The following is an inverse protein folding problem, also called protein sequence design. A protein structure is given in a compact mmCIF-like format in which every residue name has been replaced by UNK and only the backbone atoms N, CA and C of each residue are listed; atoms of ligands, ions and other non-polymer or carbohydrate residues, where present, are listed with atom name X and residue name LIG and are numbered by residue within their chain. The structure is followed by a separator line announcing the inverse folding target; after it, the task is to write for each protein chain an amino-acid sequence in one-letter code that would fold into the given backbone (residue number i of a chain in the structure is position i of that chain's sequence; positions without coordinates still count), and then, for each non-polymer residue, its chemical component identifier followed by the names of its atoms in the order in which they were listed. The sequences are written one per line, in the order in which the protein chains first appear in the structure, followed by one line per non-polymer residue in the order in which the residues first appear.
data_IF_731326370632
#
_entry.id   IF_731326370632
#
_cell.length_a   1.000
_cell.length_b   1.000
_cell.length_c   1.000
_cell.angle_alpha   90.00
_cell.angle_beta   90.00
_cell.angle_gamma   90.00
#
_symmetry.space_group_name_H-M   'P 1'
#
loop_
_entity.id
_entity.type
_entity.pdbx_description
1 polymer ?
#
# COMPACT_ATOMS: atom_id res chain seq x y z
N UNK A 1 44.24 18.63 -32.92
CA UNK A 1 43.25 19.39 -32.88
C UNK A 1 41.66 18.46 -32.58
N UNK A 2 41.14 17.57 -32.78
CA UNK A 2 40.44 16.58 -33.30
C UNK A 2 39.90 16.11 -31.86
N UNK A 3 40.62 15.45 -30.99
CA UNK A 3 40.58 15.12 -29.76
C UNK A 3 39.44 15.56 -28.28
N UNK A 4 40.18 17.28 -28.71
CA UNK A 4 39.86 18.03 -27.73
C UNK A 4 38.52 18.41 -28.18
N UNK A 5 38.19 18.51 -29.33
CA UNK A 5 36.45 18.50 -29.49
C UNK A 5 35.91 17.47 -29.47
N UNK A 6 35.74 16.35 -29.26
CA UNK A 6 35.20 15.56 -29.43
C UNK A 6 35.09 15.09 -27.52
N UNK A 7 36.33 15.35 -26.52
CA UNK A 7 36.39 16.07 -25.22
C UNK A 7 35.38 16.38 -24.47
N UNK A 8 35.24 17.80 -25.35
CA UNK A 8 34.62 19.33 -24.98
C UNK A 8 32.97 19.24 -25.32
N UNK A 9 32.49 18.06 -26.79
CA UNK A 9 31.58 17.60 -27.39
C UNK A 9 30.69 16.63 -26.20
N UNK A 10 31.39 15.95 -25.56
CA UNK A 10 30.80 14.78 -24.60
C UNK A 10 31.12 15.35 -23.22
N UNK A 11 31.77 16.24 -22.78
CA UNK A 11 31.06 17.27 -21.87
C UNK A 11 30.26 17.70 -21.52
N UNK A 12 30.29 18.66 -22.87
CA UNK A 12 28.76 19.42 -23.04
C UNK A 12 27.18 18.37 -22.91
N UNK A 13 27.34 17.18 -23.59
CA UNK A 13 26.57 16.57 -23.57
C UNK A 13 25.89 15.77 -22.35
N UNK A 14 27.10 15.49 -21.18
CA UNK A 14 26.89 14.96 -19.98
C UNK A 14 26.42 16.65 -18.88
N UNK A 15 27.00 17.48 -19.65
CA UNK A 15 26.44 18.68 -18.51
C UNK A 15 25.32 18.86 -18.91
N UNK A 16 24.58 18.81 -20.55
CA UNK A 16 22.87 18.85 -20.76
C UNK A 16 22.53 17.85 -20.05
N UNK A 17 23.13 16.43 -19.98
CA UNK A 17 22.27 15.29 -19.31
C UNK A 17 21.93 15.53 -17.90
N UNK A 18 23.03 16.12 -17.38
CA UNK A 18 22.86 16.32 -16.22
C UNK A 18 21.74 17.73 -15.31
N UNK A 19 21.70 18.45 -16.25
CA UNK A 19 20.77 19.74 -16.64
C UNK A 19 19.56 19.41 -16.81
N UNK A 20 19.26 18.33 -17.69
CA UNK A 20 17.94 17.93 -17.89
C UNK A 20 17.84 16.69 -17.40
N UNK A 21 18.22 16.27 -16.35
CA UNK A 21 18.31 15.27 -15.24
C UNK A 21 17.47 16.72 -13.84
N UNK A 22 18.60 17.24 -13.60
CA UNK A 22 18.31 18.42 -12.33
C UNK A 22 16.89 19.04 -12.78
N UNK A 23 16.94 19.61 -13.56
CA UNK A 23 15.69 20.35 -14.16
C UNK A 23 14.19 19.41 -14.00
N UNK A 24 14.23 18.14 -14.34
CA UNK A 24 13.53 17.15 -14.93
C UNK A 24 13.30 17.03 -12.94
N UNK A 25 13.88 16.34 -12.45
CA UNK A 25 13.85 16.68 -10.50
C UNK A 25 13.04 17.81 -10.19
N UNK A 26 13.69 19.20 -10.29
CA UNK A 26 12.77 20.33 -9.59
C UNK A 26 11.14 20.29 -10.81
N UNK A 27 10.99 19.58 -11.87
CA UNK A 27 9.74 20.03 -12.76
C UNK A 27 8.89 19.11 -12.28
N UNK A 28 9.21 17.65 -12.44
CA UNK A 28 8.15 16.15 -12.37
C UNK A 28 8.46 16.02 -11.51
N UNK A 29 9.16 15.92 -9.72
CA UNK A 29 9.13 15.27 -9.12
C UNK A 29 8.91 16.19 -7.93
N UNK A 30 8.62 17.97 -8.50
CA UNK A 30 8.32 18.75 -7.20
C UNK A 30 6.16 18.98 -7.42
N UNK A 31 5.65 18.36 -8.65
CA UNK A 31 4.52 18.58 -8.95
C UNK A 31 3.63 17.71 -8.27
N UNK A 32 3.84 16.23 -7.58
CA UNK A 32 3.10 15.27 -6.57
C UNK A 32 2.66 16.59 -5.43
N UNK A 33 1.84 16.74 -5.02
CA UNK A 33 1.40 17.20 -3.61
C UNK A 33 1.88 16.34 -2.38
N UNK A 34 2.29 16.93 -2.03
CA UNK A 34 3.60 16.68 -0.07
C UNK A 34 2.78 17.23 0.50
N UNK A 35 3.12 16.09 2.22
CA UNK A 35 3.03 16.55 3.49
C UNK A 35 3.53 16.10 3.98
N UNK A 36 3.78 16.97 4.77
CA UNK A 36 5.06 17.20 6.03
C UNK A 36 4.69 16.38 7.06
N UNK A 37 3.84 15.61 7.08
CA UNK A 37 3.48 14.25 8.47
C UNK A 37 4.59 13.95 9.08
N UNK A 38 5.43 13.56 8.34
CA UNK A 38 6.37 12.39 8.37
C UNK A 38 7.78 13.45 8.90
N UNK A 39 7.30 15.03 8.90
CA UNK A 39 9.17 15.52 9.31
C UNK A 39 9.45 15.22 10.44
N UNK A 40 10.42 14.93 11.35
CA UNK A 40 11.24 14.63 12.64
C UNK A 40 10.63 13.36 12.84
N UNK A 41 9.87 12.30 12.16
CA UNK A 41 9.92 11.23 12.93
C UNK A 41 10.76 10.09 12.63
N UNK A 42 11.07 9.18 13.60
CA UNK A 42 11.90 8.26 13.36
C UNK A 42 11.93 7.27 12.24
N UNK A 43 13.03 7.05 11.74
CA UNK A 43 13.37 6.44 10.45
C UNK A 43 14.11 5.18 10.99
N UNK A 44 13.69 3.84 9.73
CA UNK A 44 14.63 3.16 9.69
C UNK A 44 15.70 2.88 9.99
N UNK A 45 16.66 1.72 10.99
CA UNK A 45 17.69 1.79 10.66
C UNK A 45 18.46 0.88 9.53
N UNK A 46 19.59 1.03 9.29
CA UNK A 46 20.28 -0.22 8.45
C UNK A 46 20.16 0.45 7.29
N UNK A 47 19.50 1.03 6.75
CA UNK A 47 19.30 1.17 5.69
C UNK A 47 17.91 0.89 4.82
N UNK A 48 17.09 0.00 5.95
CA UNK A 48 15.84 -0.41 5.48
C UNK A 48 14.50 1.01 5.51
N UNK A 49 13.66 0.65 4.23
CA UNK A 49 12.48 1.77 3.90
C UNK A 49 11.50 0.84 4.56
N UNK A 50 10.45 1.69 5.25
CA UNK A 50 8.94 1.26 5.13
C UNK A 50 8.49 1.99 4.57
N UNK A 51 7.31 1.70 3.18
CA UNK A 51 6.59 2.35 2.68
C UNK A 51 4.77 2.32 3.02
N UNK A 52 4.47 3.53 3.27
CA UNK A 52 2.79 3.20 3.69
C UNK A 52 2.14 3.45 2.24
N UNK A 53 1.23 2.81 2.07
CA UNK A 53 0.32 3.14 1.04
C UNK A 53 -1.06 3.06 1.66
N UNK A 54 -1.30 4.02 1.18
CA UNK A 54 -3.42 4.60 1.92
C UNK A 54 -3.94 4.88 0.80
N UNK A 55 -5.20 4.15 0.52
CA UNK A 55 -6.41 4.68 -0.11
C UNK A 55 -7.27 5.29 0.34
N UNK A 56 -7.69 6.25 0.22
CA UNK A 56 -8.30 6.98 0.68
C UNK A 56 -9.91 6.59 0.03
N UNK A 57 -11.00 6.49 0.86
CA UNK A 57 -12.53 6.72 0.30
C UNK A 57 -13.08 7.89 0.50
N UNK A 58 -12.44 8.71 -0.50
CA UNK A 58 -12.58 9.81 -0.63
C UNK A 58 -13.30 10.29 -1.72
N UNK A 59 -14.81 11.24 -1.76
CA UNK A 59 -15.47 11.19 -3.34
C UNK A 59 -15.15 13.43 -3.38
N UNK A 60 -13.90 12.98 -2.90
CA UNK A 60 -13.40 14.87 -2.92
C UNK A 60 -12.11 14.97 -3.63
N UNK A 61 -11.60 15.74 -4.55
CA UNK A 61 -10.45 16.21 -5.24
C UNK A 61 -9.77 16.81 -4.14
N UNK A 62 -8.34 17.03 -3.55
CA UNK A 62 -7.40 17.31 -3.40
C UNK A 62 -7.43 18.60 -2.59
N UNK A 63 -8.41 19.52 -3.33
CA UNK A 63 -8.35 20.92 -2.39
C UNK A 63 -10.16 20.64 -2.02
N UNK A 64 -10.60 19.28 -1.63
CA UNK A 64 -11.92 19.30 -1.11
C UNK A 64 -13.56 19.89 -1.62
N UNK A 65 -12.99 19.60 -2.81
CA UNK A 65 -14.51 19.91 -3.71
C UNK A 65 -14.97 18.56 -4.35
N UNK A 66 -16.25 18.47 -4.17
CA UNK A 66 -17.24 17.26 -4.64
C UNK A 66 -16.74 16.74 -6.00
N UNK A 67 -16.61 15.72 -6.43
CA UNK A 67 -16.30 14.98 -7.35
C UNK A 67 -17.86 15.29 -8.51
N UNK A 68 -17.32 15.40 -9.95
CA UNK A 68 -18.29 15.53 -10.57
C UNK A 68 -19.39 14.15 -10.43
N UNK A 69 -20.84 14.47 -10.91
CA UNK A 69 -21.79 13.33 -10.51
C UNK A 69 -21.53 12.59 -11.12
N UNK A 70 -21.09 12.96 -12.75
CA UNK A 70 -20.91 11.96 -13.78
C UNK A 70 -20.23 10.66 -13.66
N UNK A 71 -18.88 11.40 -12.88
CA UNK A 71 -17.44 10.52 -12.34
C UNK A 71 -18.09 9.82 -10.83
N UNK A 72 -18.69 9.98 -10.20
CA UNK A 72 -19.08 9.37 -9.53
C UNK A 72 -19.99 7.86 -9.56
N UNK A 73 -20.82 8.10 -11.10
CA UNK A 73 -21.80 7.45 -11.34
C UNK A 73 -21.19 6.20 -12.09
N UNK A 74 -19.97 6.61 -13.09
CA UNK A 74 -19.27 5.71 -13.43
C UNK A 74 -18.24 4.84 -12.98
N UNK A 75 -17.83 5.35 -11.52
CA UNK A 75 -17.23 4.68 -10.55
C UNK A 75 -17.65 3.63 -9.49
N UNK A 76 -19.70 4.00 -9.72
CA UNK A 76 -20.17 3.21 -8.99
C UNK A 76 -20.23 4.02 -7.32
N UNK A 77 -20.25 5.15 -7.13
CA UNK A 77 -19.87 5.71 -5.83
C UNK A 77 -20.79 6.35 -5.78
N UNK A 78 -21.30 6.13 -4.40
CA UNK A 78 -22.37 7.28 -4.11
C UNK A 78 -21.78 8.59 -3.37
N UNK A 79 -23.02 9.59 -3.33
CA UNK A 79 -22.05 10.98 -3.00
C UNK A 79 -21.43 11.21 -2.09
N UNK A 80 -20.71 12.37 -1.93
CA UNK A 80 -20.32 12.68 -0.50
C UNK A 80 -20.74 12.57 0.50
N UNK A 81 -22.27 13.30 0.32
CA UNK A 81 -23.03 13.30 1.43
C UNK A 81 -23.78 11.78 2.32
N UNK A 82 -23.64 10.77 1.53
CA UNK A 82 -23.66 9.65 1.55
C UNK A 82 -23.29 8.54 2.44
N UNK A 83 -22.41 8.75 1.91
CA UNK A 83 -21.12 7.46 2.46
C UNK A 83 -20.61 8.05 3.03
N UNK A 84 -20.04 8.54 4.84
CA UNK A 84 -19.15 8.95 5.49
C UNK A 84 -17.77 9.02 4.94
N UNK A 85 -17.21 9.93 4.99
CA UNK A 85 -15.71 10.66 4.56
C UNK A 85 -15.02 10.15 4.94
N UNK A 86 -13.80 10.68 4.68
CA UNK A 86 -12.31 10.18 4.84
C UNK A 86 -11.61 8.74 5.33
N UNK A 87 -12.40 7.55 5.14
CA UNK A 87 -11.98 6.13 5.71
C UNK A 87 -10.88 6.01 4.70
N UNK A 88 -9.96 5.57 5.52
CA UNK A 88 -8.55 4.74 5.25
C UNK A 88 -8.98 3.21 4.69
N UNK A 89 -9.59 3.00 3.32
CA UNK A 89 -10.23 1.85 3.58
C UNK A 89 -8.96 0.34 2.98
N UNK A 90 -7.51 0.78 2.51
CA UNK A 90 -7.01 0.32 1.94
C UNK A 90 -5.62 0.84 2.91
N UNK A 91 -4.98 0.00 3.66
CA UNK A 91 -3.61 0.04 4.18
C UNK A 91 -2.51 -0.88 3.85
N UNK A 92 -1.51 -0.46 3.37
CA UNK A 92 -0.52 -1.47 2.94
C UNK A 92 1.13 -0.76 2.94
N UNK A 93 1.48 -1.98 4.03
CA UNK A 93 3.08 -1.54 4.66
C UNK A 93 3.60 -2.28 3.62
N UNK A 94 4.60 -1.43 2.72
CA UNK A 94 5.76 -2.24 2.40
C UNK A 94 7.37 -2.13 2.56
N UNK A 95 7.99 -3.48 3.21
CA UNK A 95 9.30 -2.96 3.21
C UNK A 95 9.71 -3.65 2.84
N UNK A 96 10.94 -3.12 2.52
CA UNK A 96 12.00 -3.53 1.70
C UNK A 96 13.35 -3.12 2.20
N UNK A 97 13.88 -4.10 2.32
CA UNK A 97 15.30 -4.75 3.44
C UNK A 97 16.15 -3.92 2.58
N UNK A 98 17.80 -3.64 3.35
CA UNK A 98 18.63 -2.73 2.85
C UNK A 98 18.87 -3.51 1.98
N UNK A 99 19.44 -4.82 1.81
CA UNK A 99 20.29 -5.59 0.48
C UNK A 99 19.40 -5.89 -0.39
N UNK A 100 17.94 -4.76 -0.71
CA UNK A 100 17.46 -4.63 -2.01
C UNK A 100 16.85 -6.52 -2.27
N UNK A 101 16.87 -7.77 -1.59
CA UNK A 101 16.39 -9.21 -1.46
C UNK A 101 14.99 -9.06 -1.07
N UNK A 102 13.88 -9.60 -1.71
CA UNK A 102 12.58 -10.31 -1.44
C UNK A 102 11.64 -9.02 -0.31
N UNK A 103 11.23 -7.84 -0.53
CA UNK A 103 10.50 -7.23 -0.08
C UNK A 103 9.17 -8.05 0.21
N UNK A 104 8.56 -7.25 1.15
CA UNK A 104 7.84 -7.76 2.19
C UNK A 104 6.45 -6.65 2.39
N UNK A 105 5.17 -7.44 1.54
CA UNK A 105 4.23 -6.26 2.13
C UNK A 105 2.92 -6.88 2.54
N UNK A 106 2.39 -6.11 3.90
CA UNK A 106 1.41 -5.87 4.96
C UNK A 106 0.01 -5.38 4.54
N UNK A 107 -0.54 -6.09 4.66
CA UNK A 107 -1.81 -5.77 4.07
C UNK A 107 -2.62 -5.61 5.70
N UNK A 108 -2.71 -4.02 6.49
CA UNK A 108 -3.57 -4.46 7.39
C UNK A 108 -5.16 -3.98 7.22
N UNK A 109 -5.96 -5.28 7.82
CA UNK A 109 -7.37 -5.11 7.84
C UNK A 109 -8.75 -4.40 8.29
N UNK A 110 -9.23 -3.27 7.42
CA UNK A 110 -9.66 -1.96 7.67
C UNK A 110 -10.67 -1.83 9.31
N UNK A 111 -10.96 -3.30 9.44
CA UNK A 111 -12.10 -3.03 10.65
C UNK A 111 -11.34 -3.80 11.60
N UNK A 112 -9.78 -3.53 11.68
CA UNK A 112 -9.33 -3.66 13.26
C UNK A 112 -9.70 -3.13 13.81
N UNK A 113 -9.85 -3.23 15.28
CA UNK A 113 -10.54 -2.32 16.43
C UNK A 113 -8.76 -2.64 17.11
N UNK A 114 -8.68 -1.11 16.94
CA UNK A 114 -7.40 -0.31 17.65
C UNK A 114 -7.69 0.62 18.78
N UNK A 115 -6.83 1.26 19.48
CA UNK A 115 -7.13 2.53 20.20
C UNK A 115 -6.33 3.61 18.82
N UNK A 116 -7.56 4.36 18.50
CA UNK A 116 -6.69 5.79 17.88
C UNK A 116 -6.32 6.94 19.04
N UNK A 117 -5.47 7.54 19.35
CA UNK A 117 -5.04 8.70 19.70
C UNK A 117 -6.04 9.75 19.91
N UNK A 118 -6.62 9.94 20.91
CA UNK A 118 -7.39 10.96 20.84
C UNK A 118 -9.02 10.32 21.22
N UNK A 119 -9.16 9.03 20.49
CA UNK A 119 -10.91 8.72 20.26
C UNK A 119 -10.70 7.28 21.24
N UNK A 120 -9.84 7.01 21.74
CA UNK A 120 -9.92 5.06 22.18
C UNK A 120 -9.83 4.29 20.80
N UNK A 121 -10.75 3.32 21.48
CA UNK A 121 -10.85 2.27 20.39
C UNK A 121 -11.89 2.18 19.52
N UNK A 122 -11.21 2.30 18.25
CA UNK A 122 -11.91 2.37 16.55
C UNK A 122 -11.74 1.36 16.01
N UNK A 123 -12.06 1.43 14.78
CA UNK A 123 -12.14 0.85 13.44
C UNK A 123 -10.73 1.71 12.90
N UNK A 124 -9.39 1.20 12.67
CA UNK A 124 -8.39 1.53 11.93
C UNK A 124 -9.06 2.84 11.02
N UNK A 125 -9.54 2.29 10.56
CA UNK A 125 -9.64 2.72 9.04
C UNK A 125 -10.46 4.50 9.27
N UNK A 126 -11.21 4.31 10.82
CA UNK A 126 -11.48 5.34 11.20
C UNK A 126 -10.40 6.60 11.80
N UNK A 127 -9.32 6.45 11.89
CA UNK A 127 -8.32 7.49 12.34
C UNK A 127 -8.20 8.59 11.56
N UNK A 128 -8.26 8.27 10.18
CA UNK A 128 -7.77 9.64 9.53
C UNK A 128 -9.30 10.65 9.73
N UNK A 129 -10.46 9.83 9.24
CA UNK A 129 -11.61 10.94 8.94
C UNK A 129 -12.13 11.23 10.49
N UNK A 130 -11.41 10.47 11.44
CA UNK A 130 -11.69 11.61 13.26
C UNK A 130 -10.69 12.74 13.11
N UNK A 131 -9.63 12.45 12.60
CA UNK A 131 -8.91 13.37 13.37
C UNK A 131 -8.83 14.70 11.98
N UNK A 132 -9.22 14.28 10.75
CA UNK A 132 -9.50 15.39 10.07
C UNK A 132 -10.81 16.26 10.29
N UNK A 133 -11.94 15.55 10.42
CA UNK A 133 -13.06 16.00 11.42
C UNK A 133 -12.56 17.13 12.13
N UNK A 134 -12.09 16.31 13.37
CA UNK A 134 -11.70 17.80 14.20
C UNK A 134 -10.97 18.70 13.94
N UNK A 135 -9.62 18.71 13.26
CA UNK A 135 -9.12 19.83 12.67
C UNK A 135 -9.64 20.38 12.16
N UNK A 136 -10.66 19.87 11.07
CA UNK A 136 -11.78 20.90 10.34
C UNK A 136 -12.65 21.79 11.06
N UNK A 137 -12.96 21.48 11.94
CA UNK A 137 -13.71 22.06 13.08
C UNK A 137 -12.94 23.46 13.51
N UNK A 138 -11.93 22.68 14.37
CA UNK A 138 -10.98 23.84 14.88
C UNK A 138 -10.87 24.88 13.67
N UNK A 139 -10.19 24.38 12.73
CA UNK A 139 -9.45 25.71 11.36
C UNK A 139 -10.68 26.08 11.06
N UNK A 140 -11.82 25.80 11.03
CA UNK A 140 -13.38 26.58 10.84
C UNK A 140 -13.45 27.71 11.62
N UNK A 141 -13.63 27.27 12.78
CA UNK A 141 -13.59 28.38 13.99
C UNK A 141 -12.60 29.47 14.29
N UNK A 142 -11.31 29.28 13.75
CA UNK A 142 -10.47 30.02 13.11
C UNK A 142 -10.27 30.77 12.24
N UNK A 143 -11.79 30.65 11.57
CA UNK A 143 -11.71 31.59 10.25
C UNK A 143 -10.34 30.88 9.05
N UNK A 144 -9.66 29.69 9.01
CA UNK A 144 -9.08 29.55 8.04
C UNK A 144 -10.08 28.82 6.62
N UNK A 145 -9.23 30.20 5.31
CA UNK A 145 -10.56 29.48 4.12
C UNK A 145 -9.81 28.45 3.60
N UNK A 146 -10.90 28.01 2.60
CA UNK A 146 -10.44 26.61 2.20
C UNK A 146 -9.57 26.91 0.96
N UNK A 147 -8.14 26.55 -0.13
CA UNK A 147 -8.25 24.85 0.30
C UNK A 147 -7.54 24.67 1.36
N UNK A 148 -6.82 25.89 1.85
CA UNK A 148 -5.98 26.06 3.35
C UNK A 148 -6.35 24.64 4.45
N UNK A 149 -7.41 25.32 4.66
CA UNK A 149 -8.08 24.52 5.93
C UNK A 149 -8.40 22.66 5.04
N UNK A 150 -9.13 22.54 4.38
CA UNK A 150 -8.60 21.28 3.71
C UNK A 150 -7.45 20.33 3.79
N UNK A 151 -6.63 21.13 3.28
CA UNK A 151 -5.14 20.48 3.38
C UNK A 151 -4.44 20.72 4.52
N UNK A 152 -4.80 21.21 5.70
CA UNK A 152 -4.22 20.76 7.05
C UNK A 152 -5.25 20.28 7.41
N UNK A 153 -6.30 19.93 7.97
CA UNK A 153 -7.26 18.67 7.92
C UNK A 153 -6.75 17.56 7.66
N UNK A 154 -6.53 17.40 6.60
CA UNK A 154 -6.12 16.33 5.69
C UNK A 154 -4.63 16.02 6.19
N UNK A 155 -3.90 16.63 6.36
CA UNK A 155 -2.49 16.47 7.40
C UNK A 155 -2.71 15.75 8.54
N UNK A 156 -3.83 16.47 9.53
CA UNK A 156 -4.36 15.84 10.74
C UNK A 156 -4.72 14.35 10.39
N UNK A 157 -5.64 13.87 9.69
CA UNK A 157 -6.50 12.74 9.20
C UNK A 157 -4.47 11.78 8.89
N UNK A 158 -3.86 12.08 7.98
CA UNK A 158 -2.68 11.36 7.72
C UNK A 158 -2.00 11.61 8.78
N UNK A 159 -2.03 12.01 9.86
CA UNK A 159 -0.34 11.96 10.82
C UNK A 159 -1.41 11.08 12.70
N UNK A 160 -2.63 11.34 12.43
CA UNK A 160 -3.31 9.92 13.23
C UNK A 160 -3.38 8.73 12.70
N UNK A 161 -3.64 8.46 10.99
CA UNK A 161 -3.51 7.22 10.59
C UNK A 161 -1.97 6.78 10.63
N UNK A 162 -1.47 7.47 10.47
CA UNK A 162 0.52 7.26 10.58
C UNK A 162 0.82 6.54 12.08
N UNK A 163 0.41 7.72 12.81
CA UNK A 163 0.76 6.87 14.53
C UNK A 163 -0.10 6.20 14.65
N UNK A 164 -1.16 5.71 14.62
CA UNK A 164 -1.91 4.60 14.78
C UNK A 164 -1.35 3.49 14.69
N UNK A 165 -1.06 3.30 13.11
CA UNK A 165 -0.41 1.95 12.24
C UNK A 165 1.05 2.12 12.45
N UNK A 166 1.76 3.06 13.07
CA UNK A 166 3.04 2.78 13.76
C UNK A 166 3.43 2.62 15.38
N UNK A 167 2.42 2.61 15.79
CA UNK A 167 1.83 2.11 17.52
C UNK A 167 1.51 0.36 17.09
N UNK A 168 0.74 0.15 16.30
CA UNK A 168 0.32 -0.88 15.86
C UNK A 168 0.73 -1.69 15.59
N UNK A 169 2.00 -1.82 14.77
CA UNK A 169 2.94 -2.15 14.32
C UNK A 169 4.42 -2.50 14.77
N UNK A 170 4.71 -1.70 15.74
CA UNK A 170 5.93 -1.65 16.40
C UNK A 170 6.91 -0.90 15.58
N UNK A 171 6.70 -0.47 14.03
CA UNK A 171 8.21 0.12 13.57
C UNK A 171 7.50 1.37 12.61
N UNK A 172 8.61 2.04 12.32
CA UNK A 172 8.52 3.48 11.50
C UNK A 172 8.49 2.97 10.62
N UNK A 173 7.87 4.60 9.89
CA UNK A 173 6.90 4.50 8.61
C UNK A 173 8.10 5.56 7.97
N UNK A 174 8.80 5.34 6.87
CA UNK A 174 9.65 6.15 6.16
C UNK A 174 9.12 7.02 5.31
N UNK A 175 8.21 6.27 4.31
CA UNK A 175 7.64 7.18 3.25
C UNK A 175 5.76 6.85 3.51
N UNK A 176 5.47 7.62 3.01
CA UNK A 176 3.88 7.19 2.50
C UNK A 176 3.28 8.00 1.23
N UNK A 177 2.48 7.19 0.48
CA UNK A 177 1.80 7.67 -0.67
C UNK A 177 0.08 7.68 -0.35
N UNK A 178 -0.73 8.73 -0.67
CA UNK A 178 -2.25 8.68 -0.58
C UNK A 178 -2.81 8.61 -2.14
N UNK A 179 -3.08 7.59 -1.77
CA UNK A 179 -4.56 7.78 -3.53
C UNK A 179 -5.76 7.96 -3.28
N UNK A 180 -6.51 8.68 -3.76
CA UNK A 180 -7.89 8.70 -3.32
C UNK A 180 -8.49 8.03 -4.35
N UNK A 181 -10.10 7.72 -4.74
CA UNK A 181 -10.93 6.85 -5.34
C UNK A 181 -10.73 7.60 -6.92
N UNK A 182 -10.77 8.74 -7.17
CA UNK A 182 -9.83 9.11 -8.34
C UNK A 182 -9.26 9.46 -9.17
N UNK A 183 -8.18 9.03 -8.32
CA UNK A 183 -6.35 8.79 -8.57
C UNK A 183 -6.43 7.54 -9.23
N UNK A 184 -6.83 6.24 -7.95
CA UNK A 184 -6.62 5.14 -8.52
C UNK A 184 -7.42 5.33 -10.32
N UNK A 185 -8.75 5.22 -10.38
CA UNK A 185 -9.02 5.11 -11.74
C UNK A 185 -8.12 5.87 -12.33
N UNK A 186 -8.02 6.85 -12.28
CA UNK A 186 -6.83 7.47 -13.50
C UNK A 186 -5.44 7.27 -13.78
N UNK A 187 -4.95 6.65 -12.51
CA UNK A 187 -3.62 5.63 -12.61
C UNK A 187 -3.91 4.45 -13.49
N UNK A 188 -5.02 3.74 -12.94
CA UNK A 188 -5.30 2.36 -13.68
C UNK A 188 -5.51 2.46 -15.16
N UNK A 189 -6.33 3.46 -15.25
CA UNK A 189 -6.25 3.78 -16.80
C UNK A 189 -5.21 4.07 -17.70
N UNK A 190 -4.38 5.10 -17.20
CA UNK A 190 -3.26 5.37 -17.91
C UNK A 190 -1.87 4.29 -17.73
N UNK A 191 -2.17 3.21 -16.75
CA UNK A 191 -1.52 2.19 -17.11
C UNK A 191 -2.08 1.11 -17.96
N UNK A 192 -3.02 1.56 -18.75
CA UNK A 192 -3.45 0.96 -19.95
C UNK A 192 -4.37 -0.67 -19.53
N UNK A 193 -4.32 -1.14 -18.62
CA UNK A 193 -4.60 -2.55 -18.33
C UNK A 193 -4.14 -3.05 -17.47
N UNK A 194 -4.49 -3.81 -16.47
CA UNK A 194 -3.56 -4.18 -14.99
C UNK A 194 -4.14 -5.66 -15.47
N UNK A 195 -3.48 -6.97 -15.54
CA UNK A 195 -3.43 -8.49 -15.88
C UNK A 195 -3.80 -8.80 -14.39
N UNK A 196 -5.10 -9.20 -14.07
CA UNK A 196 -5.72 -10.44 -12.86
C UNK A 196 -6.21 -11.45 -13.02
N UNK A 197 -6.23 -12.53 -12.30
CA UNK A 197 -6.71 -13.72 -12.24
C UNK A 197 -7.97 -14.12 -11.44
N UNK A 198 -8.92 -14.42 -11.47
CA UNK A 198 -9.87 -14.95 -10.50
C UNK A 198 -10.59 -16.22 -10.73
N UNK A 199 -10.34 -17.01 -9.70
CA UNK A 199 -10.48 -18.70 -9.02
C UNK A 199 -11.85 -19.00 -9.82
N UNK A 200 -12.80 -18.30 -9.73
CA UNK A 200 -14.25 -18.37 -10.21
C UNK A 200 -14.94 -16.92 -10.69
N UNK A 201 -16.07 -17.11 -11.68
CA UNK A 201 -16.45 -15.60 -12.07
C UNK A 201 -17.31 -14.70 -11.02
N UNK A 202 -17.48 -13.93 -11.13
CA UNK A 202 -18.05 -12.81 -10.26
C UNK A 202 -19.02 -12.05 -10.62
N UNK A 203 -20.34 -11.85 -10.25
CA UNK A 203 -21.36 -11.02 -10.08
C UNK A 203 -21.52 -9.93 -9.09
N UNK A 204 -21.05 -9.08 -8.72
CA UNK A 204 -21.31 -7.69 -7.61
C UNK A 204 -21.68 -6.18 -8.61
N UNK A 205 -22.46 -6.44 -9.42
CA UNK A 205 -23.38 -5.58 -10.31
C UNK A 205 -23.97 -4.61 -9.20
N UNK A 206 -24.75 -4.95 -8.25
CA UNK A 206 -25.50 -4.38 -7.27
C UNK A 206 -24.57 -3.60 -5.81
N UNK A 207 -23.48 -3.98 -5.87
CA UNK A 207 -22.47 -3.05 -5.01
C UNK A 207 -21.31 -2.40 -5.64
N UNK A 208 -20.16 -3.21 -6.02
CA UNK A 208 -19.11 -2.32 -6.59
C UNK A 208 -19.53 -2.14 -8.06
N UNK A 209 -20.53 -2.76 -9.05
CA UNK A 209 -20.77 -2.55 -10.19
C UNK A 209 -19.73 -3.67 -10.65
N UNK A 210 -18.78 -4.72 -10.27
CA UNK A 210 -18.07 -5.31 -10.84
C UNK A 210 -18.81 -6.78 -11.22
N UNK A 211 -18.30 -7.01 -12.70
CA UNK A 211 -18.86 -8.50 -13.47
C UNK A 211 -17.57 -8.67 -14.28
N UNK A 212 -17.18 -9.98 -13.46
CA UNK A 212 -15.77 -10.44 -14.10
C UNK A 212 -16.20 -11.95 -14.23
N UNK A 213 -15.38 -12.59 -15.56
CA UNK A 213 -15.81 -13.74 -15.67
C UNK A 213 -14.22 -14.61 -14.57
N UNK A 214 -13.99 -15.82 -14.81
CA UNK A 214 -13.06 -16.67 -14.19
C UNK A 214 -11.89 -16.51 -14.97
N UNK A 215 -10.56 -16.90 -14.12
CA UNK A 215 -9.31 -16.59 -15.32
C UNK A 215 -9.02 -15.44 -15.23
N UNK A 216 -7.65 -15.45 -16.03
CA UNK A 216 -6.93 -14.60 -16.43
C UNK A 216 -7.65 -12.98 -17.25
N UNK A 217 -7.69 -12.23 -17.11
CA UNK A 217 -7.83 -10.98 -17.42
C UNK A 217 -7.62 -9.49 -17.64
N UNK A 218 -7.51 -8.37 -18.07
CA UNK A 218 -7.14 -7.50 -18.10
C UNK A 218 -8.61 -6.23 -18.02
N UNK A 219 -7.79 -5.98 -16.68
CA UNK A 219 -8.76 -4.23 -16.03
C UNK A 219 -8.18 -3.34 -16.31
N UNK A 220 -9.10 -2.63 -16.75
CA UNK A 220 -8.42 -0.90 -16.42
C UNK A 220 -9.78 0.16 -15.97
N UNK A 221 -9.01 1.21 -15.40
CA UNK A 221 -10.69 2.60 -15.08
C UNK A 221 -11.28 1.92 -13.95
N UNK A 222 -13.02 2.16 -14.49
CA UNK A 222 -13.58 1.64 -13.39
C UNK A 222 -13.93 -0.13 -13.05
N UNK A 223 -13.50 -1.10 -13.97
CA UNK A 223 -12.74 -2.39 -13.41
C UNK A 223 -12.00 -2.58 -12.69
N UNK A 224 -10.60 -1.76 -12.19
CA UNK A 224 -9.89 -2.05 -12.00
C UNK A 224 -10.04 -1.26 -10.30
N UNK A 225 -11.18 -0.91 -10.16
CA UNK A 225 -11.47 0.07 -8.68
C UNK A 225 -12.57 -0.89 -8.68
N UNK A 226 -13.93 -1.57 -9.31
CA UNK A 226 -15.02 -2.36 -8.79
C UNK A 226 -14.24 -3.26 -8.56
N UNK A 227 -13.10 -4.55 -9.06
CA UNK A 227 -12.05 -5.64 -8.97
C UNK A 227 -11.57 -5.07 -7.10
N UNK A 228 -10.79 -4.09 -6.63
CA UNK A 228 -10.40 -4.21 -5.56
C UNK A 228 -11.02 -3.51 -4.64
N UNK A 229 -12.46 -3.13 -4.77
CA UNK A 229 -13.85 -2.76 -3.93
C UNK A 229 -14.62 -3.99 -3.18
N UNK A 230 -14.93 -4.85 -4.57
CA UNK A 230 -15.60 -6.14 -4.02
C UNK A 230 -15.34 -6.51 -2.98
N UNK A 231 -16.35 -6.92 -2.39
CA UNK A 231 -16.43 -7.93 -0.89
C UNK A 231 -18.04 -8.55 -0.76
N UNK A 232 -18.37 -7.97 -1.38
CA UNK A 232 -19.90 -9.05 -1.14
C UNK A 232 -19.84 -10.36 -2.13
N UNK A 233 -20.56 -11.46 -1.63
CA UNK A 233 -20.28 -12.28 -2.51
C UNK A 233 -19.04 -13.60 -2.61
N UNK A 234 -18.13 -12.59 -1.68
CA UNK A 234 -16.61 -13.13 -1.24
C UNK A 234 -16.76 -13.81 0.07
N UNK A 235 -15.74 -15.35 -0.07
CA UNK A 235 -16.19 -16.13 1.07
C UNK A 235 -16.29 -15.43 2.42
N UNK A 236 -14.86 -14.82 2.58
CA UNK A 236 -14.04 -14.18 3.85
C UNK A 236 -14.31 -12.58 3.28
N UNK A 237 -15.45 -12.47 2.81
CA UNK A 237 -15.60 -10.69 2.75
C UNK A 237 -14.25 -9.51 2.35
N UNK A 238 -14.54 -9.06 3.52
CA UNK A 238 -13.32 -7.61 3.65
C UNK A 238 -11.59 -8.28 3.60
N UNK A 239 -11.67 -9.49 3.68
CA UNK A 239 -10.59 -10.42 3.77
C UNK A 239 -9.66 -11.11 2.07
N UNK A 240 -10.85 -11.54 1.90
CA UNK A 240 -10.65 -11.41 0.22
C UNK A 240 -10.63 -10.37 -0.50
N UNK A 241 -11.54 -9.50 -0.26
CA UNK A 241 -11.10 -7.55 -0.55
C UNK A 241 -9.59 -7.39 -0.55
N UNK A 242 -8.69 -7.81 0.43
CA UNK A 242 -7.47 -7.55 0.80
C UNK A 242 -6.67 -8.24 -0.21
N UNK A 243 -6.92 -9.71 -0.68
CA UNK A 243 -6.33 -10.12 -1.75
C UNK A 243 -6.42 -9.59 -2.80
N UNK A 244 -7.65 -9.31 -3.31
CA UNK A 244 -7.47 -8.28 -4.35
C UNK A 244 -6.94 -7.40 -4.82
N UNK A 245 -6.65 -6.64 -3.55
CA UNK A 245 -5.59 -5.47 -3.61
C UNK A 245 -4.14 -5.74 -3.98
N UNK A 246 -4.23 -6.82 -3.28
CA UNK A 246 -2.67 -7.66 -3.22
C UNK A 246 -2.03 -8.08 -4.98
N UNK A 247 -3.33 -8.60 -5.27
CA UNK A 247 -3.15 -9.28 -6.58
C UNK A 247 -3.32 -8.25 -7.53
N UNK A 248 -3.80 -6.93 -7.49
CA UNK A 248 -3.93 -6.16 -8.49
C UNK A 248 -2.74 -5.14 -8.22
N UNK A 249 -2.03 -5.14 -7.20
CA UNK A 249 -0.49 -4.78 -6.76
C UNK A 249 0.34 -5.45 -7.56
N UNK A 250 0.48 -6.68 -7.65
CA UNK A 250 1.03 -7.54 -8.25
C UNK A 250 0.99 -7.36 -10.05
N UNK A 251 -0.22 -7.35 -10.34
CA UNK A 251 -0.23 -7.21 -11.89
C UNK A 251 0.34 -6.21 -12.02
N UNK A 252 -0.07 -4.60 -11.59
CA UNK A 252 1.19 -3.45 -11.37
C UNK A 252 2.28 -3.76 -11.64
N UNK A 253 3.00 -4.34 -10.84
CA UNK A 253 5.04 -4.75 -10.52
C UNK A 253 4.94 -5.44 -12.14
N UNK A 254 4.23 -6.29 -12.09
CA UNK A 254 4.03 -7.56 -13.50
C UNK A 254 4.37 -6.57 -14.43
N UNK A 255 3.26 -5.56 -15.03
CA UNK A 255 3.00 -4.63 -16.36
C UNK A 255 4.44 -4.07 -16.01
N UNK A 256 4.84 -2.78 -14.49
CA UNK A 256 6.14 -2.28 -14.92
C UNK A 256 7.19 -2.57 -15.17
N UNK A 257 7.67 -4.46 -14.44
CA UNK A 257 8.60 -5.18 -15.41
C UNK A 257 8.55 -5.12 -16.55
N UNK A 258 7.39 -5.46 -17.01
CA UNK A 258 7.54 -6.26 -18.58
C UNK A 258 7.43 -5.44 -19.65
N UNK A 259 7.04 -4.12 -19.18
CA UNK A 259 6.71 -2.55 -20.66
C UNK A 259 8.24 -2.10 -20.03
N UNK A 260 9.18 -2.23 -19.27
CA UNK A 260 10.49 -1.32 -19.11
C UNK A 260 10.01 -0.38 -17.94
N UNK A 261 9.46 0.35 -17.80
CA UNK A 261 8.65 1.41 -17.37
C UNK A 261 9.81 2.53 -16.55
N UNK A 262 10.16 1.39 -15.72
CA UNK A 262 11.56 2.25 -14.87
C UNK A 262 12.91 2.58 -15.53
N UNK A 263 13.15 1.95 -16.38
CA UNK A 263 13.87 2.31 -18.21
C UNK A 263 13.18 3.12 -19.06
N UNK A 264 12.00 3.51 -19.05
CA UNK A 264 12.01 4.46 -19.86
C UNK A 264 10.83 6.00 -19.23
N UNK A 265 11.88 6.78 -18.83
CA UNK A 265 11.53 8.13 -18.67
C UNK A 265 10.10 9.19 -19.22
N UNK A 266 10.19 8.52 -20.73
CA UNK A 266 8.73 9.52 -20.64
C UNK A 266 7.32 8.41 -20.61
N UNK A 267 7.54 7.24 -19.88
CA UNK A 267 6.51 6.54 -19.48
C UNK A 267 6.50 6.89 -18.13
N UNK A 268 6.92 6.68 -17.24
CA UNK A 268 7.28 7.49 -15.65
C UNK A 268 6.68 8.70 -15.75
N UNK A 269 7.35 9.64 -16.82
CA UNK A 269 6.59 11.10 -16.47
C UNK A 269 5.37 11.09 -17.13
N UNK A 270 4.87 10.36 -17.82
CA UNK A 270 3.17 10.28 -18.01
C UNK A 270 2.59 9.60 -16.82
N UNK A 271 3.10 8.53 -16.10
CA UNK A 271 2.32 8.36 -15.09
C UNK A 271 2.48 9.16 -13.86
N UNK A 272 3.52 9.89 -13.62
CA UNK A 272 3.79 11.34 -12.20
C UNK A 272 2.68 12.48 -12.85
N UNK A 273 2.76 12.33 -14.18
CA UNK A 273 1.67 13.60 -14.79
C UNK A 273 0.30 12.95 -14.02
N UNK A 274 -0.17 11.87 -14.12
CA UNK A 274 -1.54 11.16 -13.46
C UNK A 274 -1.55 11.65 -11.91
N UNK A 275 -0.64 11.23 -11.59
CA UNK A 275 -0.09 11.16 -10.41
C UNK A 275 -0.41 12.57 -9.49
N UNK A 276 0.08 13.39 -10.49
CA UNK A 276 -0.24 15.43 -9.63
C UNK A 276 -1.59 15.50 -9.01
N UNK A 277 -2.44 15.15 -9.59
CA UNK A 277 -3.61 15.42 -9.04
C UNK A 277 -4.35 14.75 -7.66
N UNK A 278 -4.15 13.31 -7.59
CA UNK A 278 -4.74 12.92 -6.84
C UNK A 278 -4.13 11.63 -6.12
N UNK A 279 -2.46 11.79 -5.93
CA UNK A 279 -1.93 11.63 -4.81
C UNK A 279 -1.26 12.50 -4.36
N UNK A 280 -1.00 12.16 -2.78
CA UNK A 280 -0.11 12.94 -2.19
C UNK A 280 1.13 12.03 -1.10
N UNK A 281 2.50 12.10 -1.47
CA UNK A 281 3.47 11.81 -0.67
C UNK A 281 4.35 12.95 0.46
N UNK A 282 5.02 12.14 1.28
CA UNK A 282 5.74 12.87 1.99
C UNK A 282 6.61 13.84 1.54
N UNK A 283 7.10 14.71 2.28
CA UNK A 283 7.86 15.70 1.52
C UNK A 283 9.20 15.82 1.74
N UNK A 284 9.76 14.10 2.09
CA UNK A 284 11.27 14.09 2.64
C UNK A 284 11.09 13.32 1.33
N UNK A 285 10.11 12.16 0.58
CA UNK A 285 10.78 11.23 -0.61
C UNK A 285 10.79 12.25 -1.76
N UNK A 286 12.17 11.29 -1.88
CA UNK A 286 13.19 11.26 -3.42
C UNK A 286 12.29 10.02 -4.33
N UNK A 287 11.64 10.70 -4.82
CA UNK A 287 10.98 9.91 -5.80
C UNK A 287 11.90 9.11 -7.02
N UNK A 288 12.55 10.25 -7.45
CA UNK A 288 13.59 9.70 -8.34
C UNK A 288 14.67 9.00 -8.21
N UNK A 289 15.20 9.76 -6.75
CA UNK A 289 16.37 8.65 -6.04
C UNK A 289 15.89 7.36 -6.00
N UNK A 290 14.73 7.08 -5.43
CA UNK A 290 14.03 5.88 -5.16
C UNK A 290 14.51 4.80 -5.97
N UNK A 291 14.55 5.52 -7.36
CA UNK A 291 14.05 4.28 -8.73
C UNK A 291 14.36 2.92 -8.97
N UNK A 292 16.19 3.33 -8.22
CA UNK A 292 16.92 2.24 -8.17
C UNK A 292 16.62 1.25 -7.39
N UNK A 293 15.81 1.32 -6.48
CA UNK A 293 15.38 0.11 -5.25
C UNK A 293 13.99 -0.20 -5.68
N UNK A 294 13.17 0.76 -5.79
CA UNK A 294 11.86 0.53 -6.99
C UNK A 294 12.00 -0.28 -8.19
N UNK A 295 13.46 -0.67 -8.68
CA UNK A 295 13.79 -1.34 -9.68
C UNK A 295 14.07 -2.73 -9.18
N UNK A 296 14.89 -2.74 -8.16
CA UNK A 296 15.46 -3.78 -7.31
C UNK A 296 13.84 -4.64 -6.95
N UNK A 297 12.79 -4.22 -6.62
CA UNK A 297 11.39 -4.27 -6.34
C UNK A 297 11.29 -5.59 -7.48
N UNK A 298 11.22 -4.74 -8.15
CA UNK A 298 10.82 -5.32 -9.78
C UNK A 298 11.62 -6.24 -9.82
N UNK A 299 12.69 -6.81 -9.86
CA UNK A 299 13.92 -8.09 -9.59
C UNK A 299 13.22 -9.05 -8.36
N UNK A 300 13.53 -8.46 -7.78
CA UNK A 300 12.55 -9.88 -6.58
C UNK A 300 11.62 -10.20 -6.73
N UNK A 301 11.02 -11.30 -5.43
CA UNK A 301 9.38 -11.31 -5.35
C UNK A 301 9.56 -10.39 -4.06
N UNK A 302 8.03 -9.90 -4.20
CA UNK A 302 7.43 -9.49 -3.26
C UNK A 302 6.49 -10.32 -2.91
N UNK A 303 6.44 -10.43 -1.47
CA UNK A 303 5.72 -11.53 -0.71
C UNK A 303 4.67 -10.71 0.02
N UNK A 304 3.11 -11.20 -0.02
CA UNK A 304 2.32 -10.23 0.48
C UNK A 304 1.65 -11.24 1.51
N UNK A 305 1.28 -10.64 2.64
CA UNK A 305 0.72 -10.79 3.95
C UNK A 305 -0.17 -9.91 4.24
N UNK A 306 -1.35 -10.72 5.39
CA UNK A 306 -2.08 -9.59 6.16
C UNK A 306 -2.22 -10.26 6.97
N UNK A 307 -2.36 -9.01 8.09
CA UNK A 307 -2.02 -9.09 9.77
C UNK A 307 -2.91 -10.19 10.16
N UNK A 308 -2.40 -10.89 10.85
CA UNK A 308 -3.51 -11.81 11.22
C UNK A 308 -4.43 -11.37 12.09
N UNK A 309 -5.50 -11.63 12.38
CA UNK A 309 -7.12 -11.91 13.42
C UNK A 309 -7.19 -12.82 14.03
N UNK A 310 -7.49 -12.46 15.38
CA UNK A 310 -7.93 -13.50 16.48
C UNK A 310 -9.47 -13.66 16.04
N UNK A 311 -10.13 -13.22 15.75
CA UNK A 311 -11.99 -13.16 15.86
C UNK A 311 -12.53 -12.13 15.64
N UNK A 312 -13.60 -11.64 15.38
CA UNK A 312 -14.89 -11.05 14.80
C UNK A 312 -15.53 -10.75 16.34
N UNK A 313 -16.41 -9.63 16.15
CA UNK A 313 -16.84 -8.82 17.59
C UNK A 313 -17.48 -7.80 17.11
N UNK A 314 -19.15 -8.04 17.63
CA UNK A 314 -19.84 -6.55 17.78
C UNK A 314 -19.21 -5.42 18.53
N UNK A 315 -18.89 -3.68 18.32
CA UNK A 315 -18.69 -3.35 18.73
C UNK A 315 -19.48 -2.03 18.77
N UNK A 316 -20.30 -0.85 18.89
CA UNK A 316 -20.83 0.18 18.92
C UNK A 316 -21.84 -0.29 17.85
N UNK A 317 -22.75 -1.32 17.99
CA UNK A 317 -23.16 -1.89 16.73
C UNK A 317 -22.55 -2.39 15.43
N UNK A 318 -21.63 -2.13 15.16
CA UNK A 318 -20.49 -2.25 14.12
C UNK A 318 -19.60 -4.18 14.44
N UNK A 319 -19.22 -4.81 13.30
CA UNK A 319 -18.84 -5.55 13.34
C UNK A 319 -17.34 -5.45 13.03
N UNK A 320 -16.59 -5.76 14.18
CA UNK A 320 -14.79 -5.60 14.07
C UNK A 320 -13.75 -6.71 14.17
N UNK A 321 -12.65 -6.44 13.42
CA UNK A 321 -11.77 -7.43 13.98
C UNK A 321 -11.19 -7.13 14.81
N UNK A 322 -10.77 -8.40 15.94
CA UNK A 322 -9.87 -8.48 17.14
C UNK A 322 -8.90 -8.98 16.75
N UNK A 323 -7.82 -8.00 17.30
CA UNK A 323 -6.45 -8.47 16.98
C UNK A 323 -6.08 -8.52 18.50
N UNK A 324 -4.52 -9.15 18.28
CA UNK A 324 -3.66 -8.70 20.02
C UNK A 324 -1.96 -8.08 19.02
N UNK A 325 -2.40 -7.25 19.77
CA UNK A 325 -0.68 -6.58 19.82
C UNK A 325 0.50 -7.11 19.56
N UNK A 326 0.65 -7.75 20.82
CA UNK A 326 1.91 -8.66 20.94
C UNK A 326 2.48 -9.52 19.84
N UNK A 327 0.70 -10.15 18.95
CA UNK A 327 0.61 -11.05 18.45
C UNK A 327 1.07 -10.69 17.00
N UNK A 328 0.81 -9.66 16.77
CA UNK A 328 0.75 -9.07 15.42
C UNK A 328 2.72 -8.10 15.34
N UNK A 329 2.87 -7.36 16.25
CA UNK A 329 4.23 -7.00 16.03
C UNK A 329 5.19 -8.77 16.02
N UNK A 330 5.03 -9.36 17.00
CA UNK A 330 5.84 -10.53 16.76
C UNK A 330 5.85 -10.82 15.06
N UNK A 331 4.58 -11.06 14.43
CA UNK A 331 4.34 -11.64 13.29
C UNK A 331 5.15 -10.41 11.99
N UNK A 332 4.68 -9.16 12.43
CA UNK A 332 5.69 -7.99 11.61
C UNK A 332 7.24 -8.31 11.81
N UNK A 333 7.79 -8.62 13.29
CA UNK A 333 8.96 -8.47 13.31
C UNK A 333 9.82 -9.76 12.60
N UNK A 334 8.91 -10.88 12.79
CA UNK A 334 9.13 -12.20 12.07
C UNK A 334 9.48 -12.35 10.49
N UNK A 335 8.42 -11.45 9.94
CA UNK A 335 8.44 -10.88 8.72
C UNK A 335 9.97 -9.94 7.65
N UNK A 336 9.83 -9.12 8.71
CA UNK A 336 10.67 -8.32 8.36
C UNK A 336 12.30 -8.81 8.85
N UNK A 337 12.49 -9.09 9.70
CA UNK A 337 13.70 -9.76 10.52
C UNK A 337 13.68 -11.11 10.82
N UNK A 338 13.92 -11.86 9.65
CA UNK A 338 13.89 -13.29 9.35
C UNK A 338 15.05 -13.94 10.42
N UNK A 339 14.89 -14.76 11.24
CA UNK A 339 16.15 -15.49 12.06
C UNK A 339 17.13 -15.96 10.54
N UNK A 340 18.63 -15.90 10.80
CA UNK A 340 19.51 -16.43 9.56
C UNK A 340 18.99 -17.95 9.62
N UNK A 341 18.59 -18.73 8.42
CA UNK A 341 18.73 -19.70 8.44
C UNK A 341 20.04 -20.69 8.49
N UNK A 342 19.97 -21.45 9.89
CA UNK A 342 21.39 -21.94 9.65
C UNK A 342 21.11 -23.15 9.11
N UNK A 343 21.88 -23.35 7.49
CA UNK A 343 22.09 -24.07 7.08
C UNK A 343 23.02 -25.56 7.69
N UNK A 344 22.51 -26.06 8.50
CA UNK A 344 23.47 -27.12 8.70
C UNK A 344 23.85 -28.20 7.33
N UNK A 345 25.45 -27.77 7.53
CA UNK A 345 26.04 -28.42 6.69
C UNK A 345 25.76 -29.89 6.75
N UNK A 346 25.55 -31.26 6.28
CA UNK A 346 25.53 -32.67 6.65
C UNK A 346 27.02 -32.51 7.09
N UNK A 347 27.31 -32.94 8.23
CA UNK A 347 28.49 -33.40 8.44
C UNK A 347 28.75 -35.19 8.12
N UNK A 348 29.89 -35.51 7.38
CA UNK A 348 29.85 -37.12 6.89
C UNK A 348 30.16 -37.84 7.86
N UNK A 349 29.32 -38.73 8.03
CA UNK A 349 28.96 -39.75 8.49
C UNK A 349 29.68 -40.84 9.94
N UNK A 350 29.20 -40.10 10.80
CA UNK A 350 29.23 -41.76 11.68
C UNK A 350 28.50 -42.44 12.01
N UNK A 351 28.23 -43.55 11.56
CA UNK A 351 27.53 -44.54 12.15
C UNK A 351 27.29 -44.85 13.33
N UNK A 352 26.55 -44.70 14.23
CA UNK A 352 26.42 -45.24 15.56
C UNK A 352 24.50 -45.55 15.88
N UNK A 353 24.34 -47.04 15.73
CA UNK A 353 23.18 -47.61 15.70
C UNK A 353 22.90 -47.14 17.59
N UNK A 354 22.27 -46.23 18.10
CA UNK A 354 21.10 -46.44 19.10
C UNK A 354 20.12 -45.67 19.14
N UNK A 355 18.64 -46.07 18.76
CA UNK A 355 17.45 -45.57 19.30
C UNK A 355 16.97 -44.83 20.46
N UNK A 356 16.95 -43.40 20.45
CA UNK A 356 16.68 -42.47 21.39
C UNK A 356 15.08 -42.88 22.09
N UNK A 357 15.19 -43.16 23.32
CA UNK A 357 13.87 -43.08 23.91
C UNK A 357 12.73 -41.60 24.33
N UNK A 358 12.14 -42.15 23.30
CA UNK A 358 10.98 -40.77 23.19
C UNK A 358 11.17 -39.66 24.75
N UNK A 359 11.18 -38.44 24.58
CA UNK A 359 10.98 -37.89 25.93
C UNK A 359 10.06 -37.22 25.36
N UNK A 360 8.92 -36.82 26.45
CA UNK A 360 7.67 -36.17 26.32
C UNK A 360 7.91 -34.98 25.33
N UNK A 361 6.90 -34.55 24.27
CA UNK A 361 7.29 -33.07 23.81
C UNK A 361 5.98 -32.47 24.54
N UNK A 362 6.58 -31.19 24.70
CA UNK A 362 5.74 -29.80 25.14
C UNK A 362 4.46 -30.32 24.84
N UNK A 363 3.14 -30.40 25.58
CA UNK A 363 1.72 -30.25 25.00
C UNK A 363 1.90 -28.65 24.02
N UNK A 364 2.14 -28.50 23.02
CA UNK A 364 1.97 -27.45 22.22
C UNK A 364 0.44 -27.60 22.60
N UNK A 365 0.19 -26.28 23.25
CA UNK A 365 -1.44 -25.45 23.12
C UNK A 365 -1.64 -25.04 21.33
N UNK A 366 -2.74 -26.17 20.50
CA UNK A 366 -2.81 -26.24 19.77
C UNK A 366 -3.82 -24.51 19.99
N UNK A 367 -3.29 -23.32 19.11
CA UNK A 367 -3.88 -22.19 19.14
C UNK A 367 -4.59 -23.08 17.37
N UNK A 368 -5.76 -22.99 17.45
CA UNK A 368 -6.40 -23.32 16.16
C UNK A 368 -6.15 -22.01 14.74
N UNK A 369 -5.13 -22.51 14.18
CA UNK A 369 -5.04 -21.12 13.10
C UNK A 369 -5.61 -21.63 11.94
N UNK A 370 -7.01 -22.21 11.96
CA UNK A 370 -8.23 -22.34 11.11
C UNK A 370 -8.70 -20.89 10.55
N UNK A 371 -8.05 -19.99 11.03
CA UNK A 371 -8.37 -18.42 10.84
C UNK A 371 -7.13 -17.69 10.34
N UNK A 372 -6.50 -18.20 10.15
CA UNK A 372 -4.87 -17.66 9.74
C UNK A 372 -4.59 -18.13 8.44
N UNK A 373 -5.39 -19.37 8.22
CA UNK A 373 -5.60 -20.32 6.90
C UNK A 373 -4.98 -18.89 5.18
N UNK A 374 -6.41 -18.19 6.03
CA UNK A 374 -5.91 -17.05 4.69
C UNK A 374 -5.03 -15.81 4.54
N UNK A 375 -4.19 -16.21 5.14
CA UNK A 375 -2.33 -15.59 5.32
C UNK A 375 -1.92 -16.59 4.09
N UNK A 376 -2.41 -17.38 2.93
CA UNK A 376 -1.55 -17.91 1.92
C UNK A 376 -1.01 -16.44 1.16
N UNK A 377 0.54 -16.52 1.52
CA UNK A 377 1.58 -15.68 1.14
C UNK A 377 0.91 -15.46 -0.89
N UNK A 378 0.34 -14.24 -1.63
CA UNK A 378 0.75 -14.47 -2.70
C UNK A 378 2.12 -14.04 -3.40
N UNK A 379 2.83 -14.96 -3.95
CA UNK A 379 3.71 -15.03 -4.30
C UNK A 379 4.09 -14.08 -5.39
N UNK A 380 4.74 -12.94 -5.36
CA UNK A 380 4.95 -11.75 -6.58
C UNK A 380 5.60 -12.86 -7.88
N UNK A 381 5.84 -13.96 -8.78
CA UNK A 381 6.27 -14.38 -9.50
C UNK A 381 5.78 -14.80 -10.54
N UNK A 382 4.16 -14.34 -10.54
CA UNK A 382 3.20 -15.03 -11.51
C UNK A 382 1.69 -13.73 -11.23
N UNK A 383 1.01 -13.88 -11.72
CA UNK A 383 -0.64 -13.43 -11.35
C UNK A 383 -1.42 -14.44 -10.96
N UNK A 384 -1.44 -13.69 -9.63
CA UNK A 384 -2.22 -15.16 -8.65
C UNK A 384 -3.84 -14.85 -9.04
N UNK A 385 -3.64 -16.26 -8.65
CA UNK A 385 -5.76 -16.10 -9.26
C UNK A 385 -6.21 -16.01 -7.61
N UNK A 386 -6.90 -15.17 -7.57
CA UNK A 386 -7.96 -14.73 -6.65
C UNK A 386 -9.35 -14.47 -6.43
N UNK A 387 -9.88 -15.02 -5.10
CA UNK A 387 -11.38 -15.34 -4.75
C UNK A 387 -12.43 -13.76 -5.05
#
# INVERSE_FOLDING_TARGET
MHLRKVLAGFSIAITLLAFSFYFFDKTAGSAIPRSNVLKGSKQSAGGDVNILLLGLDSRRDNNGNDLPRKLLDLMHVGSSSSIGGYNTNTMIVIHIPANGKNAVSISIPRDDYVNVAGWGMQKIKEAYGLAKYTSENILLKKGVPNPLREKQSRDAGRAATIATITTLLGIPIDHFAEVNLVGFYDIATALGGIQVCLNRAVNDSQYSGGVFPAGLQTISGVQALEFVRQRHGLPNGDLDRTHRQQAFITGVITKFRSQGIFGDLGKLQSLLTVAKKDVVIDSGWDVLGFLPQAKALTGGHIIFHTLPIEGYALRNKQSVNIISIPVVRKFVHDLFYPAPTVTTLPTPGVSTSSKPKPTPKPKATKFNFAHLANGTAVKGSGIPCVN
#
